data_IF_027571989026
#
_entry.id   IF_027571989026
#
_cell.length_a   1.000
_cell.length_b   1.000
_cell.length_c   1.000
_cell.angle_alpha   90.00
_cell.angle_beta   90.00
_cell.angle_gamma   90.00
#
_symmetry.space_group_name_H-M   'P 1'
#
loop_
_entity.id
_entity.type
_entity.pdbx_description
1 polymer ?
#
# COMPACT_ATOMS: atom_id res chain seq x y z
N UNK A 1 -17.24 2.49 -17.25
CA UNK A 1 -17.17 0.80 -17.17
C UNK A 1 -16.25 0.53 -17.77
N UNK A 2 -14.89 -0.62 -17.17
CA UNK A 2 -13.26 -0.73 -17.37
C UNK A 2 -14.30 -2.70 -17.77
N UNK A 3 -14.68 -2.73 -18.66
CA UNK A 3 -15.78 -4.07 -19.49
C UNK A 3 -14.47 -4.81 -19.93
N UNK A 4 -14.34 -5.87 -19.21
CA UNK A 4 -13.09 -6.87 -19.87
C UNK A 4 -12.97 -7.82 -18.82
N UNK A 5 -12.07 -8.93 -19.27
CA UNK A 5 -11.70 -10.03 -17.83
C UNK A 5 -10.38 -9.64 -17.69
N UNK A 6 -9.92 -9.53 -16.24
CA UNK A 6 -9.21 -8.90 -15.76
C UNK A 6 -8.66 -10.01 -15.26
N UNK A 7 -6.96 -9.85 -15.51
CA UNK A 7 -5.78 -11.31 -14.62
C UNK A 7 -5.09 -10.05 -14.26
N UNK A 8 -4.80 -10.63 -12.77
CA UNK A 8 -3.74 -10.43 -12.26
C UNK A 8 -2.20 -11.64 -11.67
N UNK A 9 -1.67 -11.83 -12.34
CA UNK A 9 -0.57 -12.60 -11.67
C UNK A 9 0.99 -11.87 -10.74
N UNK A 10 1.58 -12.43 -10.40
CA UNK A 10 2.13 -12.43 -9.11
C UNK A 10 3.17 -13.61 -8.91
N UNK A 11 4.49 -13.47 -9.26
CA UNK A 11 5.55 -13.95 -9.46
C UNK A 11 5.69 -14.73 -8.24
N UNK A 12 7.21 -15.92 -8.09
CA UNK A 12 7.41 -16.66 -6.63
C UNK A 12 7.53 -15.63 -5.86
N UNK A 13 7.65 -15.67 -4.04
CA UNK A 13 7.78 -14.71 -3.59
C UNK A 13 9.36 -15.01 -3.03
N UNK A 14 10.11 -13.61 -3.12
CA UNK A 14 11.94 -13.73 -3.02
C UNK A 14 12.37 -12.59 -3.01
N UNK A 15 13.39 -12.41 -3.50
CA UNK A 15 14.21 -11.00 -3.39
C UNK A 15 13.44 -10.21 -4.62
N UNK A 16 12.56 -10.30 -5.59
CA UNK A 16 12.25 -9.77 -6.48
C UNK A 16 10.72 -9.74 -6.94
N UNK A 17 9.92 -8.73 -6.53
CA UNK A 17 8.56 -9.20 -6.70
C UNK A 17 8.30 -8.51 -8.21
N UNK A 18 7.47 -9.46 -9.05
CA UNK A 18 7.05 -9.58 -10.46
C UNK A 18 5.14 -9.50 -10.25
N UNK A 19 4.59 -8.61 -10.56
CA UNK A 19 3.33 -8.37 -10.52
C UNK A 19 2.87 -7.93 -11.77
N UNK A 20 2.14 -8.70 -12.87
CA UNK A 20 1.31 -8.61 -14.33
C UNK A 20 0.34 -8.09 -13.95
N UNK A 21 -0.44 -6.89 -14.48
CA UNK A 21 -2.12 -6.87 -14.82
C UNK A 21 -2.44 -6.82 -16.06
N UNK A 22 -3.37 -7.38 -16.05
CA UNK A 22 -3.56 -7.16 -17.73
C UNK A 22 -5.57 -7.34 -17.96
N UNK A 23 -5.72 -6.77 -18.63
CA UNK A 23 -7.11 -6.45 -19.10
C UNK A 23 -7.54 -7.51 -20.86
N UNK A 24 -8.34 -8.00 -20.70
CA UNK A 24 -8.88 -8.18 -22.11
C UNK A 24 -10.05 -7.60 -22.16
N UNK A 25 -10.12 -7.09 -23.27
CA UNK A 25 -11.43 -6.13 -23.95
C UNK A 25 -12.07 -7.29 -25.26
N UNK A 26 -13.79 -7.64 -24.78
CA UNK A 26 -14.16 -8.27 -25.96
C UNK A 26 -14.06 -7.95 -27.28
N UNK A 27 -14.07 -6.59 -27.47
CA UNK A 27 -13.93 -6.09 -29.16
C UNK A 27 -12.46 -5.34 -29.11
N UNK A 28 -11.50 -5.55 -28.30
CA UNK A 28 -10.53 -4.75 -28.62
C UNK A 28 -9.22 -5.67 -28.34
N UNK A 29 -9.50 -6.76 -27.99
CA UNK A 29 -8.86 -7.83 -27.20
C UNK A 29 -7.70 -7.86 -26.20
N UNK A 30 -6.16 -7.39 -26.18
CA UNK A 30 -5.17 -7.33 -25.28
C UNK A 30 -5.25 -5.71 -25.01
N UNK A 31 -6.24 -5.02 -24.44
CA UNK A 31 -6.58 -3.52 -24.14
C UNK A 31 -5.51 -2.97 -22.95
N UNK A 32 -4.79 -3.46 -22.15
CA UNK A 32 -4.12 -2.87 -21.43
C UNK A 32 -3.15 -3.99 -20.40
N UNK A 33 -2.11 -3.66 -20.01
CA UNK A 33 -0.98 -5.00 -19.53
C UNK A 33 0.05 -3.73 -19.03
N UNK A 34 -0.23 -4.21 -17.26
CA UNK A 34 0.87 -3.31 -16.74
C UNK A 34 1.37 -4.40 -16.08
N UNK A 35 3.00 -4.03 -15.78
CA UNK A 35 4.10 -5.13 -14.97
C UNK A 35 4.84 -3.97 -14.06
N UNK A 36 4.17 -4.02 -13.08
CA UNK A 36 5.61 -4.03 -11.19
C UNK A 36 6.58 -4.96 -11.31
N UNK A 37 7.59 -4.67 -11.26
CA UNK A 37 9.22 -4.78 -10.71
C UNK A 37 9.51 -4.22 -9.72
N UNK A 38 9.64 -4.81 -8.55
CA UNK A 38 10.39 -4.47 -7.52
C UNK A 38 11.28 -5.13 -7.03
N UNK A 39 12.57 -5.22 -6.40
CA UNK A 39 13.33 -5.55 -5.82
C UNK A 39 13.45 -5.17 -5.03
N UNK A 40 13.61 -6.13 -3.51
CA UNK A 40 13.70 -6.20 -1.84
C UNK A 40 15.36 -5.36 -1.83
N UNK A 41 15.20 -4.49 -1.10
CA UNK A 41 16.63 -4.02 -0.80
C UNK A 41 16.69 -4.41 0.74
N UNK A 42 17.95 -5.33 1.01
CA UNK A 42 18.48 -5.26 2.00
C UNK A 42 18.40 -4.04 2.93
N UNK A 43 17.63 -3.59 3.40
CA UNK A 43 17.82 -2.58 4.69
C UNK A 43 18.53 -3.14 5.55
N UNK A 44 19.52 -2.87 6.06
CA UNK A 44 19.98 -3.48 7.21
C UNK A 44 18.80 -3.22 8.84
N UNK A 45 19.11 -4.52 8.99
CA UNK A 45 17.89 -5.07 9.87
C UNK A 45 17.25 -4.38 11.68
N UNK A 46 18.56 -2.84 10.97
CA UNK A 46 18.05 -1.87 12.30
C UNK A 46 16.79 -0.67 11.62
N UNK A 47 16.73 -0.94 10.37
CA UNK A 47 15.93 -0.02 9.84
C UNK A 47 14.45 -0.50 9.46
N UNK A 48 14.08 -1.77 9.07
CA UNK A 48 12.73 -2.48 8.92
C UNK A 48 12.09 -2.38 10.16
N UNK A 49 12.71 -2.89 11.54
CA UNK A 49 12.35 -2.33 13.01
C UNK A 49 11.62 -1.48 13.02
N UNK A 50 12.16 0.09 12.65
CA UNK A 50 11.89 1.28 13.18
C UNK A 50 10.92 1.75 11.98
N UNK A 51 10.82 1.04 11.23
CA UNK A 51 9.49 1.35 10.24
C UNK A 51 8.34 1.05 10.60
N UNK A 52 8.15 -0.12 11.05
CA UNK A 52 7.14 -1.08 11.56
C UNK A 52 6.30 -0.28 12.79
N UNK A 53 7.27 -0.16 13.45
CA UNK A 53 7.15 0.70 14.89
C UNK A 53 6.31 2.18 14.96
N UNK A 54 7.13 2.86 14.02
CA UNK A 54 6.14 4.12 13.25
C UNK A 54 5.25 3.86 12.79
N UNK A 55 4.66 3.27 12.12
CA UNK A 55 3.62 3.32 11.14
C UNK A 55 2.68 2.41 12.52
N UNK A 56 2.72 1.23 13.56
CA UNK A 56 2.14 0.95 14.40
C UNK A 56 1.86 2.45 15.85
N UNK A 57 2.75 3.32 16.10
CA UNK A 57 2.71 4.73 16.75
C UNK A 57 1.75 5.23 16.11
N UNK A 58 1.39 5.39 14.63
CA UNK A 58 0.95 6.22 14.10
C UNK A 58 -0.85 6.58 14.64
N UNK A 59 -1.71 5.35 14.95
CA UNK A 59 -2.35 5.94 15.05
C UNK A 59 -3.02 7.05 16.64
N UNK A 60 -2.21 6.94 17.64
CA UNK A 60 -2.49 7.34 18.88
C UNK A 60 -1.88 9.12 19.20
N UNK A 61 -1.06 10.24 17.74
CA UNK A 61 -0.86 10.89 18.05
C UNK A 61 -1.77 11.74 17.38
N UNK A 62 -2.47 11.88 16.68
CA UNK A 62 -3.99 12.54 16.27
C UNK A 62 -4.45 12.75 17.69
N UNK A 63 -5.39 11.42 17.95
CA UNK A 63 -6.34 11.09 19.35
C UNK A 63 -5.50 12.08 20.32
N UNK A 64 -4.60 12.50 20.73
CA UNK A 64 -3.99 12.80 21.90
C UNK A 64 -4.19 14.47 21.26
N UNK A 65 -4.49 14.78 20.52
CA UNK A 65 -4.95 16.46 20.01
C UNK A 65 -6.26 16.54 20.02
N UNK A 66 -7.23 15.03 20.35
CA UNK A 66 -8.52 15.28 19.88
C UNK A 66 -9.09 15.74 21.55
N UNK A 67 -8.41 15.36 22.24
CA UNK A 67 -8.98 15.14 23.52
C UNK A 67 -8.36 16.55 24.03
N UNK A 68 -7.30 17.63 23.59
CA UNK A 68 -6.78 18.64 24.05
C UNK A 68 -8.14 19.67 23.78
N UNK A 69 -8.54 19.60 22.51
CA UNK A 69 -9.78 20.41 22.22
C UNK A 69 -10.96 20.72 23.15
N UNK A 70 -11.62 18.74 23.36
CA UNK A 70 -12.46 18.95 23.96
C UNK A 70 -12.40 19.38 25.93
N UNK A 71 -10.88 18.91 26.21
CA UNK A 71 -10.84 20.30 27.38
C UNK A 71 -11.08 21.55 27.65
N UNK A 72 -10.53 22.36 26.67
CA UNK A 72 -10.66 23.85 26.31
C UNK A 72 -11.72 23.95 25.96
N UNK A 73 -12.88 23.34 25.35
CA UNK A 73 -14.10 23.46 25.27
C UNK A 73 -14.84 23.58 26.46
N UNK A 74 -14.62 22.60 27.74
CA UNK A 74 -15.17 22.56 29.10
C UNK A 74 -14.86 23.97 29.98
N UNK A 75 -13.66 24.49 29.52
CA UNK A 75 -13.38 25.24 30.50
C UNK A 75 -13.64 26.85 30.42
N UNK A 76 -14.40 26.78 29.14
CA UNK A 76 -15.10 28.38 29.06
C UNK A 76 -16.45 28.13 29.00
#
# INVERSE_FOLDING_TARGET
DMLGNWSIKAGEPGENLNISVSVHHPELGNYFTATLKAKKLCSSSTSMLDHAVFFWLMPHKIVVGMYWNELLYVLH
#
